data_IF_388466181625
#
_entry.id   IF_388466181625
#
_cell.length_a   1.000
_cell.length_b   1.000
_cell.length_c   1.000
_cell.angle_alpha   90.00
_cell.angle_beta   90.00
_cell.angle_gamma   90.00
#
_symmetry.space_group_name_H-M   'P 1'
#
loop_
_entity.id
_entity.type
_entity.pdbx_description
1 polymer ?
#
# COMPACT_ATOMS: atom_id res chain seq x y z
N UNK A 1 2.35 26.97 12.51
CA UNK A 1 1.41 25.71 11.79
C UNK A 1 1.83 23.70 12.15
N UNK A 2 1.01 23.45 12.39
CA UNK A 2 1.47 22.05 12.73
C UNK A 2 1.74 21.56 11.25
N UNK A 3 2.71 20.20 11.24
CA UNK A 3 2.76 19.52 10.15
C UNK A 3 1.30 18.62 9.71
N UNK A 4 0.59 18.19 8.40
CA UNK A 4 -0.09 17.78 8.11
C UNK A 4 0.00 16.01 7.32
N UNK A 5 1.11 16.06 7.24
CA UNK A 5 1.98 15.05 6.06
C UNK A 5 3.24 14.40 6.43
N UNK A 6 4.03 13.57 6.84
CA UNK A 6 4.80 12.48 6.98
C UNK A 6 5.18 11.93 5.55
N UNK A 7 6.29 12.16 4.80
CA UNK A 7 6.94 11.08 4.00
C UNK A 7 7.85 10.58 4.29
N UNK A 8 8.29 9.49 3.81
CA UNK A 8 8.86 8.36 3.61
C UNK A 8 9.23 7.36 2.71
N UNK A 9 10.45 6.54 2.36
CA UNK A 9 10.39 6.34 1.21
C UNK A 9 12.19 5.82 1.29
N UNK A 10 13.12 5.45 0.07
CA UNK A 10 14.33 5.05 -0.15
C UNK A 10 15.20 6.54 -0.13
N UNK A 11 15.45 7.01 0.92
CA UNK A 11 15.69 8.37 1.12
C UNK A 11 16.48 8.55 2.12
N UNK A 12 17.59 9.66 2.55
CA UNK A 12 17.94 10.10 3.62
C UNK A 12 16.99 10.27 5.41
N UNK A 13 15.97 11.11 4.62
CA UNK A 13 15.17 11.81 5.64
C UNK A 13 13.38 11.06 5.77
N UNK A 14 13.26 11.60 6.91
CA UNK A 14 11.80 11.53 6.78
C UNK A 14 11.46 13.14 6.81
N UNK A 15 10.07 13.65 6.06
CA UNK A 15 9.81 15.30 5.23
C UNK A 15 8.38 15.19 6.15
N UNK A 16 8.52 16.23 6.31
CA UNK A 16 6.99 16.68 7.29
C UNK A 16 6.70 17.64 6.34
N UNK A 17 5.43 18.06 6.30
CA UNK A 17 4.92 18.84 5.21
C UNK A 17 4.00 19.84 5.94
N UNK A 18 3.62 20.67 5.42
CA UNK A 18 2.52 21.73 5.79
C UNK A 18 1.42 21.37 4.80
N UNK A 19 0.32 21.87 5.17
CA UNK A 19 -0.67 22.04 4.09
C UNK A 19 -1.49 23.36 4.20
N UNK A 20 -1.61 23.97 3.83
CA UNK A 20 -2.62 25.01 3.53
C UNK A 20 -3.77 25.17 2.89
N UNK A 21 -4.80 25.12 3.09
CA UNK A 21 -6.07 24.73 1.83
C UNK A 21 -6.10 25.78 1.13
N UNK A 22 -6.45 27.14 1.97
CA UNK A 22 -6.95 27.83 1.99
C UNK A 22 -6.33 28.99 1.04
N UNK A 23 -4.94 28.99 0.74
CA UNK A 23 -3.89 29.54 0.08
C UNK A 23 -3.99 28.22 -1.50
N UNK A 24 -4.08 27.19 -1.14
CA UNK A 24 -3.26 25.51 -1.85
C UNK A 24 -1.75 25.48 -1.70
N UNK A 25 -1.53 25.76 -0.82
CA UNK A 25 0.36 25.67 -0.63
C UNK A 25 0.60 25.11 -0.14
N UNK A 26 1.14 24.08 -0.46
CA UNK A 26 2.69 22.89 0.67
C UNK A 26 3.73 23.25 0.65
N UNK A 27 3.65 22.81 1.57
CA UNK A 27 5.46 23.31 2.18
C UNK A 27 6.08 21.94 2.71
N UNK A 28 7.61 22.19 2.86
CA UNK A 28 8.55 21.61 4.06
C UNK A 28 8.56 22.08 5.36
N UNK A 29 7.82 22.04 6.20
CA UNK A 29 7.84 21.88 7.62
C UNK A 29 9.48 21.60 8.27
N UNK A 30 9.78 20.27 7.84
CA UNK A 30 11.44 20.11 8.55
C UNK A 30 11.54 18.67 8.15
N UNK A 31 12.98 17.98 7.99
CA UNK A 31 13.52 17.11 7.75
C UNK A 31 13.98 16.40 9.24
N UNK A 32 13.97 14.81 8.98
CA UNK A 32 15.07 14.22 10.01
C UNK A 32 15.32 13.05 9.52
N UNK A 33 16.48 12.55 9.89
CA UNK A 33 17.14 11.67 9.93
C UNK A 33 16.61 10.15 9.92
N UNK A 34 16.36 9.13 8.91
CA UNK A 34 15.26 8.22 8.47
C UNK A 34 16.55 7.29 8.70
N UNK A 35 15.61 5.67 8.81
CA UNK A 35 16.66 4.54 8.48
C UNK A 35 16.52 4.30 7.17
N UNK A 36 17.38 3.98 6.42
CA UNK A 36 17.46 3.25 5.27
C UNK A 36 15.63 2.57 4.34
N UNK A 37 15.22 3.31 3.43
CA UNK A 37 14.37 3.17 2.36
C UNK A 37 13.23 2.42 3.60
N UNK A 38 13.04 3.49 4.57
CA UNK A 38 11.46 2.86 5.26
C UNK A 38 9.97 3.56 3.96
N UNK A 39 9.37 2.24 3.35
CA UNK A 39 8.70 2.18 2.74
C UNK A 39 7.02 1.95 3.10
N UNK A 40 7.04 2.08 4.80
CA UNK A 40 5.49 1.83 5.38
C UNK A 40 5.86 2.34 6.38
N UNK A 41 4.94 3.83 7.16
CA UNK A 41 4.87 4.52 8.13
C UNK A 41 3.43 4.60 8.65
N UNK A 42 3.00 3.79 9.55
CA UNK A 42 1.46 4.09 10.38
C UNK A 42 1.50 4.90 11.58
N UNK A 43 0.64 5.94 11.62
CA UNK A 43 0.48 6.38 13.32
C UNK A 43 -0.12 5.70 14.13
N UNK A 44 0.75 5.44 15.40
CA UNK A 44 -0.10 4.76 16.26
C UNK A 44 -0.35 5.17 17.41
N UNK A 45 -0.03 6.85 17.70
CA UNK A 45 -0.97 7.55 18.66
C UNK A 45 -0.29 9.41 18.37
N UNK A 46 -0.92 10.32 18.96
CA UNK A 46 -0.91 11.39 18.80
C UNK A 46 -1.08 12.33 20.30
N UNK A 47 -0.40 13.00 20.92
CA UNK A 47 -0.74 13.88 22.00
C UNK A 47 0.26 15.24 22.04
N UNK A 48 -0.79 16.46 21.44
CA UNK A 48 0.09 17.73 21.41
C UNK A 48 1.13 17.82 19.82
N UNK A 49 1.53 18.25 20.12
CA UNK A 49 2.74 18.13 18.69
C UNK A 49 3.74 16.94 19.28
N UNK A 50 3.07 16.17 19.72
CA UNK A 50 4.25 14.94 19.65
C UNK A 50 3.49 13.73 18.94
N UNK A 51 4.14 12.88 17.36
CA UNK A 51 3.66 12.19 17.24
C UNK A 51 4.19 10.77 16.87
N UNK A 52 3.73 9.68 17.68
CA UNK A 52 4.30 8.14 17.55
C UNK A 52 3.85 7.56 16.38
N UNK A 53 5.22 6.94 16.17
CA UNK A 53 5.07 6.11 14.61
C UNK A 53 5.35 4.92 15.13
N UNK A 54 5.02 3.91 13.52
CA UNK A 54 5.78 2.48 13.34
C UNK A 54 6.33 2.93 12.06
N UNK A 55 6.92 2.18 12.06
CA UNK A 55 7.74 2.58 10.35
C UNK A 55 8.60 1.10 10.24
N UNK A 56 8.97 0.70 8.75
CA UNK A 56 9.40 -0.02 8.14
C UNK A 56 10.26 0.09 7.22
N UNK A 57 11.38 -0.39 7.08
CA UNK A 57 12.72 -0.50 6.72
C UNK A 57 12.78 -1.76 5.83
N UNK A 58 12.86 -1.30 4.43
CA UNK A 58 13.47 -2.67 3.71
C UNK A 58 14.38 -2.89 3.61
N UNK A 59 15.42 -3.98 3.97
CA UNK A 59 16.67 -4.36 3.15
C UNK A 59 16.27 -5.71 2.52
N UNK A 60 17.51 -6.09 2.25
CA UNK A 60 17.05 -6.88 1.25
C UNK A 60 17.07 -8.50 1.82
N UNK A 61 18.08 -8.45 2.64
CA UNK A 61 18.30 -9.79 3.64
C UNK A 61 17.60 -9.80 5.01
N UNK A 62 17.73 -8.78 5.61
CA UNK A 62 17.06 -8.49 6.83
C UNK A 62 16.49 -6.40 7.08
N UNK A 63 15.33 -6.80 7.28
CA UNK A 63 14.56 -5.57 7.04
C UNK A 63 14.51 -4.57 8.70
N UNK A 64 14.06 -3.72 9.07
CA UNK A 64 13.50 -2.86 10.53
C UNK A 64 12.43 -2.80 10.90
N UNK A 65 11.59 -3.75 11.60
CA UNK A 65 10.28 -2.63 12.16
C UNK A 65 10.92 -1.87 13.43
N UNK A 66 10.28 -0.57 13.79
CA UNK A 66 10.53 0.32 14.77
C UNK A 66 9.90 1.28 14.90
N UNK A 67 9.83 1.07 15.92
CA UNK A 67 8.85 2.48 16.69
C UNK A 67 9.65 4.11 16.73
N UNK A 68 9.27 5.01 16.33
CA UNK A 68 9.99 6.49 17.00
C UNK A 68 8.75 7.36 17.28
N UNK A 69 9.20 8.65 17.54
CA UNK A 69 8.49 9.88 17.80
C UNK A 69 9.03 10.77 16.84
N UNK A 70 8.03 11.77 16.94
CA UNK A 70 8.35 12.90 16.27
C UNK A 70 8.19 13.85 16.95
N UNK A 71 8.80 15.12 17.90
CA UNK A 71 8.50 16.19 18.69
C UNK A 71 8.47 17.43 17.37
N UNK A 72 7.58 18.38 16.92
CA UNK A 72 7.22 19.33 16.08
C UNK A 72 7.66 20.26 16.95
N UNK A 73 7.37 20.55 17.92
CA UNK A 73 8.16 21.87 19.05
C UNK A 73 9.60 21.81 19.03
N UNK A 74 10.39 20.59 19.66
CA UNK A 74 11.34 20.43 19.83
C UNK A 74 12.36 20.18 18.66
N UNK A 75 12.20 19.71 17.25
CA UNK A 75 12.00 19.66 15.94
C UNK A 75 12.82 18.46 16.51
N UNK A 76 12.48 17.38 16.87
CA UNK A 76 13.47 15.65 17.29
C UNK A 76 13.04 14.63 16.89
N UNK A 77 13.80 14.14 16.26
CA UNK A 77 12.90 12.62 15.32
C UNK A 77 13.78 11.63 16.48
N UNK A 78 13.08 10.72 17.24
CA UNK A 78 13.86 9.67 17.68
C UNK A 78 13.44 8.07 17.75
N UNK A 79 14.06 7.05 17.42
CA UNK A 79 13.50 5.67 17.45
C UNK A 79 13.81 5.29 18.66
N UNK A 80 12.48 4.93 19.09
CA UNK A 80 11.82 3.99 20.60
C UNK A 80 11.57 2.65 20.78
N UNK A 81 12.30 1.75 19.77
CA UNK A 81 12.39 0.52 20.07
C UNK A 81 12.59 -0.56 18.51
N UNK A 82 13.01 -0.72 18.50
CA UNK A 82 13.26 -1.71 16.94
C UNK A 82 13.68 -3.20 17.19
N UNK A 83 12.69 -3.97 16.07
CA UNK A 83 13.32 -5.18 15.49
C UNK A 83 13.64 -5.49 14.55
N UNK A 84 14.42 -6.87 14.18
CA UNK A 84 14.77 -7.24 12.67
C UNK A 84 13.64 -8.03 12.38
N UNK A 85 13.79 -7.88 11.23
CA UNK A 85 12.71 -8.53 9.92
C UNK A 85 13.29 -9.58 9.34
N UNK A 86 12.43 -10.72 8.82
CA UNK A 86 13.16 -11.25 7.52
C UNK A 86 13.36 -9.94 5.89
N UNK A 87 14.13 -10.42 5.13
CA UNK A 87 13.98 -9.45 3.53
C UNK A 87 12.76 -8.66 3.79
N UNK A 88 13.34 -7.36 2.94
CA UNK A 88 12.28 -6.63 2.47
C UNK A 88 10.56 -7.10 2.99
N UNK A 89 10.47 -6.73 4.21
CA UNK A 89 9.49 -6.25 4.68
C UNK A 89 8.09 -5.20 3.71
N UNK A 90 7.28 -5.46 3.89
CA UNK A 90 6.54 -4.91 2.96
C UNK A 90 5.30 -3.91 3.44
N UNK A 91 4.33 -4.22 4.56
CA UNK A 91 3.38 -3.63 5.47
C UNK A 91 3.35 -4.33 6.68
N UNK A 92 2.67 -3.58 7.57
CA UNK A 92 2.31 -3.84 8.84
C UNK A 92 0.92 -3.77 8.98
N UNK A 93 0.41 -3.96 10.26
CA UNK A 93 -0.90 -3.66 11.03
C UNK A 93 -0.58 -3.64 12.40
N UNK A 94 -0.94 -2.65 13.14
CA UNK A 94 -1.34 -3.13 14.48
C UNK A 94 -2.61 -3.85 14.42
N UNK A 95 -2.72 -4.78 15.28
CA UNK A 95 -3.59 -6.03 15.35
C UNK A 95 -4.85 -5.26 16.49
N UNK A 96 -6.12 -5.15 15.97
CA UNK A 96 -7.01 -4.82 16.90
C UNK A 96 -7.01 -4.82 18.32
N UNK A 97 -6.89 -6.02 19.22
CA UNK A 97 -6.48 -6.56 19.96
C UNK A 97 -5.80 -5.51 20.90
N UNK A 98 -4.50 -4.76 20.10
CA UNK A 98 -3.61 -4.32 20.52
C UNK A 98 -2.20 -5.59 20.95
N UNK A 99 -2.77 -6.93 20.72
CA UNK A 99 -1.39 -7.66 20.90
C UNK A 99 -0.10 -7.73 20.67
N UNK A 100 -0.15 -7.28 19.43
CA UNK A 100 1.14 -7.83 18.09
C UNK A 100 0.99 -6.78 17.16
N UNK A 101 2.55 -6.29 16.37
CA UNK A 101 1.89 -6.09 15.21
C UNK A 101 2.49 -6.92 14.28
N UNK A 102 1.06 -7.12 13.02
CA UNK A 102 1.21 -8.48 12.12
C UNK A 102 2.04 -7.57 10.59
N UNK A 103 2.51 -8.64 10.10
CA UNK A 103 4.36 -8.16 9.45
C UNK A 103 3.81 -9.06 8.18
N UNK A 104 4.16 -8.93 6.99
CA UNK A 104 4.33 -9.28 5.95
C UNK A 104 5.59 -9.08 5.20
N UNK A 105 6.66 -10.30 4.72
CA UNK A 105 7.60 -9.99 4.39
C UNK A 105 7.85 -10.15 2.75
N UNK A 106 8.41 -9.65 1.97
CA UNK A 106 8.57 -9.85 0.63
C UNK A 106 9.26 -10.48 0.24
N UNK A 107 10.64 -10.78 0.13
CA UNK A 107 12.01 -11.60 0.12
C UNK A 107 11.65 -12.37 1.08
N UNK A 108 11.33 -12.62 2.49
CA UNK A 108 11.46 -13.24 3.46
C UNK A 108 10.02 -14.70 3.48
N UNK A 109 9.14 -13.77 2.29
CA UNK A 109 7.76 -14.91 1.99
C UNK A 109 7.01 -15.69 2.87
N UNK A 110 7.45 -14.40 3.94
CA UNK A 110 6.47 -15.12 5.45
C UNK A 110 5.38 -13.95 6.22
N UNK A 111 4.53 -14.61 6.97
CA UNK A 111 3.93 -13.57 8.14
C UNK A 111 4.59 -13.82 9.39
N UNK A 112 4.66 -12.35 10.10
CA UNK A 112 5.27 -12.75 11.67
C UNK A 112 4.14 -11.58 12.24
N UNK A 113 3.93 -12.12 14.00
CA UNK A 113 3.75 -11.38 14.74
C UNK A 113 5.07 -10.49 15.63
N UNK A 114 4.98 -9.63 15.46
CA UNK A 114 5.82 -9.03 16.69
C UNK A 114 5.25 -8.07 18.08
N UNK A 115 5.38 -9.14 19.50
CA UNK A 115 4.37 -8.72 20.53
C UNK A 115 4.85 -7.17 20.49
N UNK A 116 3.64 -6.34 21.23
CA UNK A 116 4.11 -4.93 21.31
C UNK A 116 3.88 -4.78 22.84
N UNK A 117 4.18 -3.70 23.55
CA UNK A 117 3.21 -3.43 24.62
C UNK A 117 3.24 -1.88 24.36
N UNK A 118 1.75 -1.30 24.87
CA UNK A 118 1.41 -0.33 24.74
C UNK A 118 1.08 0.72 26.26
N UNK A 119 1.48 1.49 26.43
CA UNK A 119 1.59 2.54 28.16
C UNK A 119 1.11 4.32 27.49
N UNK A 120 0.83 4.82 28.71
CA UNK A 120 0.06 6.52 28.37
C UNK A 120 1.63 6.99 28.08
N UNK A 121 2.48 6.73 28.77
CA UNK A 121 4.04 7.76 28.62
C UNK A 121 4.83 7.05 27.34
N UNK A 122 5.09 5.96 27.25
CA UNK A 122 5.87 5.57 26.19
C UNK A 122 5.37 5.22 24.60
N UNK A 123 3.88 5.18 24.52
CA UNK A 123 3.28 4.86 24.09
C UNK A 123 3.29 3.24 22.98
N UNK A 124 3.12 2.70 22.11
CA UNK A 124 3.81 1.93 21.33
C UNK A 124 4.92 1.33 20.98
N UNK A 125 5.74 0.85 22.04
CA UNK A 125 7.05 -0.45 21.79
C UNK A 125 6.66 -1.85 21.45
N UNK A 126 7.72 -1.68 20.43
CA UNK A 126 7.99 -3.29 20.48
C UNK A 126 8.73 -4.05 21.35
N UNK A 127 8.31 -5.27 22.14
CA UNK A 127 8.70 -6.24 23.20
C UNK A 127 9.97 -7.11 22.52
N UNK A 128 10.59 -7.29 23.61
CA UNK A 128 12.28 -8.58 23.33
C UNK A 128 11.69 -10.02 23.48
N UNK A 129 10.16 -9.88 23.68
CA UNK A 129 9.23 -11.50 23.86
C UNK A 129 9.70 -12.00 21.89
N UNK A 130 9.53 -13.42 22.45
CA UNK A 130 9.94 -14.17 20.69
C UNK A 130 8.55 -13.46 19.73
N UNK A 131 9.02 -13.18 18.65
CA UNK A 131 8.20 -13.34 17.44
C UNK A 131 7.47 -14.78 16.88
N UNK A 132 6.23 -14.59 16.36
CA UNK A 132 5.79 -15.87 15.70
C UNK A 132 6.24 -15.53 13.98
N UNK A 133 6.71 -16.58 13.30
CA UNK A 133 6.83 -16.59 12.16
C UNK A 133 6.01 -17.52 11.36
N UNK A 134 5.22 -17.14 10.56
CA UNK A 134 4.80 -18.68 9.67
C UNK A 134 5.10 -18.54 8.23
N UNK A 135 5.70 -19.39 7.46
CA UNK A 135 5.79 -19.40 5.95
C UNK A 135 4.69 -20.48 5.64
N UNK A 136 4.15 -19.41 4.26
CA UNK A 136 2.59 -20.17 3.71
C UNK A 136 3.36 -21.02 2.78
N UNK A 137 2.72 -22.11 2.38
CA UNK A 137 3.40 -23.19 1.74
C UNK A 137 3.21 -22.38 -0.12
N UNK A 138 4.27 -22.62 -0.45
CA UNK A 138 4.20 -21.63 -2.21
C UNK A 138 3.70 -22.54 -2.96
N UNK A 139 2.28 -21.84 -3.79
CA UNK A 139 1.13 -22.53 -4.55
C UNK A 139 1.94 -23.29 -5.79
N UNK A 140 3.31 -23.11 -6.02
CA UNK A 140 3.88 -23.21 -7.42
C UNK A 140 4.89 -24.12 -7.27
N UNK A 141 5.02 -24.88 -6.17
CA UNK A 141 6.37 -25.12 -5.37
C UNK A 141 6.29 -26.68 -7.13
N UNK A 142 5.66 -27.45 -7.19
CA UNK A 142 5.46 -28.67 -8.22
C UNK A 142 6.20 -28.21 -9.55
N UNK A 143 5.97 -26.79 -9.75
CA UNK A 143 6.79 -26.33 -11.35
C UNK A 143 7.65 -25.47 -11.04
N UNK A 144 8.15 -25.50 -9.83
CA UNK A 144 9.46 -24.18 -9.30
C UNK A 144 9.00 -22.69 -9.74
N UNK A 145 8.15 -22.60 -10.50
CA UNK A 145 7.67 -21.19 -10.40
C UNK A 145 6.30 -20.80 -10.68
N UNK A 146 5.67 -19.47 -10.78
CA UNK A 146 4.03 -19.19 -11.64
C UNK A 146 4.45 -18.63 -12.51
N UNK A 147 3.25 -17.90 -13.38
CA UNK A 147 3.63 -17.89 -14.60
C UNK A 147 4.72 -16.83 -14.95
N UNK A 148 5.00 -15.76 -14.00
CA UNK A 148 5.66 -14.77 -14.32
C UNK A 148 7.01 -15.67 -13.68
N UNK A 149 7.76 -16.02 -14.59
CA UNK A 149 8.98 -16.51 -14.16
C UNK A 149 10.44 -15.98 -12.65
N UNK A 150 10.22 -14.39 -13.65
CA UNK A 150 10.90 -13.34 -12.65
C UNK A 150 10.23 -13.13 -10.91
N UNK A 151 9.16 -12.78 -10.94
CA UNK A 151 8.63 -12.51 -9.93
C UNK A 151 7.90 -13.71 -8.94
N UNK A 152 7.80 -14.89 -9.48
CA UNK A 152 6.83 -15.82 -8.98
C UNK A 152 7.31 -17.03 -9.11
N UNK A 153 8.93 -17.56 -7.82
CA UNK A 153 9.52 -18.43 -7.90
C UNK A 153 9.17 -18.74 -5.81
N UNK A 154 8.93 -17.86 -5.29
CA UNK A 154 8.29 -18.19 -3.94
C UNK A 154 7.07 -17.63 -3.22
N UNK A 155 6.72 -17.67 -2.11
CA UNK A 155 5.77 -16.60 -1.69
C UNK A 155 6.31 -15.42 -1.49
N UNK A 156 5.62 -14.46 -2.03
CA UNK A 156 6.02 -12.82 -1.46
C UNK A 156 4.80 -11.97 -1.09
N UNK A 157 4.75 -12.25 0.24
CA UNK A 157 3.37 -11.62 1.11
C UNK A 157 3.81 -10.15 0.96
N UNK A 158 2.97 -9.14 0.62
CA UNK A 158 3.20 -7.75 0.33
C UNK A 158 2.17 -6.84 0.99
N UNK A 159 1.15 -7.61 1.69
CA UNK A 159 0.66 -6.62 3.00
C UNK A 159 -0.33 -7.59 3.85
N UNK A 160 -0.69 -7.50 4.73
CA UNK A 160 -1.62 -7.57 5.85
C UNK A 160 -2.41 -7.06 6.02
N UNK A 161 -3.74 -7.07 6.21
CA UNK A 161 -5.20 -6.79 6.84
C UNK A 161 -6.09 -7.79 7.67
N UNK A 162 -6.30 -7.30 8.76
CA UNK A 162 -7.31 -7.72 9.90
C UNK A 162 -8.83 -7.32 9.60
N UNK A 163 -9.71 -8.24 9.79
CA UNK A 163 -10.98 -8.38 9.13
C UNK A 163 -11.72 -7.87 10.62
N UNK A 164 -12.98 -7.87 10.73
CA UNK A 164 -13.71 -7.86 12.20
C UNK A 164 -13.66 -9.07 13.35
N UNK A 165 -13.67 -10.11 12.61
CA UNK A 165 -13.54 -11.58 13.22
C UNK A 165 -12.21 -11.70 13.76
N UNK A 166 -11.05 -10.96 13.36
CA UNK A 166 -9.83 -10.91 13.62
C UNK A 166 -8.93 -12.23 12.93
N UNK A 167 -9.56 -12.99 11.56
CA UNK A 167 -8.65 -12.93 10.63
C UNK A 167 -7.89 -12.16 9.78
N UNK A 168 -6.27 -12.74 9.24
CA UNK A 168 -5.70 -12.29 8.99
C UNK A 168 -5.46 -12.33 7.29
N UNK A 169 -5.25 -11.89 6.32
CA UNK A 169 -5.52 -11.79 4.95
C UNK A 169 -4.05 -11.23 4.49
N UNK A 170 -3.63 -12.02 3.77
CA UNK A 170 -2.22 -11.85 3.25
C UNK A 170 -2.09 -11.90 1.90
N UNK A 171 -1.82 -10.60 0.95
CA UNK A 171 -1.67 -11.22 -0.41
C UNK A 171 -0.29 -11.52 -0.79
N UNK A 172 -0.64 -12.31 -1.60
CA UNK A 172 1.24 -13.20 -1.99
C UNK A 172 1.10 -12.87 -3.35
N UNK A 173 2.37 -12.11 -3.90
CA UNK A 173 2.32 -11.62 -5.15
C UNK A 173 2.72 -12.83 -5.87
N UNK A 174 3.93 -14.01 -4.94
CA UNK A 174 4.43 -15.04 -5.51
C UNK A 174 3.35 -16.09 -5.78
N UNK A 175 2.59 -16.32 -4.85
CA UNK A 175 1.71 -17.51 -5.17
C UNK A 175 0.40 -17.19 -6.27
N UNK A 176 -0.21 -16.07 -6.01
CA UNK A 176 -1.15 -15.36 -6.70
C UNK A 176 -2.63 -15.88 -5.75
N UNK A 177 -2.15 -15.22 -4.42
CA UNK A 177 -3.27 -15.75 -3.51
C UNK A 177 -3.11 -14.74 -2.37
N UNK A 178 -4.39 -14.57 -1.58
CA UNK A 178 -4.26 -14.05 -0.55
C UNK A 178 -4.51 -15.28 0.42
N UNK A 179 -3.88 -15.41 1.40
CA UNK A 179 -3.85 -16.31 2.59
C UNK A 179 -5.03 -15.61 3.48
N UNK A 180 -5.10 -16.92 4.25
CA UNK A 180 -6.19 -16.41 5.66
C UNK A 180 -5.59 -17.17 6.46
N UNK A 181 -4.98 -16.16 7.85
CA UNK A 181 -4.69 -16.95 8.88
C UNK A 181 -5.91 -16.66 10.23
N UNK A 182 -5.99 -17.78 10.75
CA UNK A 182 -6.24 -17.84 12.31
C UNK A 182 -5.55 -17.45 13.29
N UNK A 183 -5.93 -16.72 14.43
CA UNK A 183 -5.08 -16.45 15.35
C UNK A 183 -5.51 -16.86 16.70
N UNK A 184 -4.50 -17.53 17.84
CA UNK A 184 -4.98 -18.01 18.86
C UNK A 184 -3.17 -17.62 19.71
N UNK A 185 -3.96 -16.49 20.76
CA UNK A 185 -2.96 -15.65 20.94
C UNK A 185 -1.36 -14.95 20.05
N UNK A 186 -0.21 -15.35 20.25
CA UNK A 186 0.43 -15.40 19.25
C UNK A 186 0.87 -16.82 18.24
N UNK A 187 -0.03 -17.70 18.07
CA UNK A 187 -0.29 -18.59 17.35
C UNK A 187 -0.59 -18.12 16.06
N UNK A 188 -0.35 -18.36 15.17
CA UNK A 188 -0.78 -18.36 13.55
C UNK A 188 -0.98 -18.97 12.67
N UNK A 189 -1.57 -19.76 12.30
CA UNK A 189 -1.95 -20.84 11.16
C UNK A 189 -2.77 -20.47 10.01
N UNK A 190 -2.60 -21.21 9.38
CA UNK A 190 -3.17 -20.72 7.82
C UNK A 190 -4.39 -21.33 8.11
N UNK A 191 -5.40 -21.06 7.48
CA UNK A 191 -6.73 -22.07 7.46
C UNK A 191 -7.80 -21.54 5.99
N UNK A 192 -7.15 -20.84 5.03
CA UNK A 192 -7.54 -21.17 4.01
C UNK A 192 -6.73 -20.15 2.59
N UNK A 193 -7.61 -19.92 1.78
CA UNK A 193 -6.77 -18.43 0.73
C UNK A 193 -8.08 -18.39 -0.25
N UNK A 194 -7.73 -16.98 -0.87
CA UNK A 194 -8.39 -16.97 -1.85
C UNK A 194 -7.94 -17.32 -2.84
N UNK A 195 -8.49 -17.46 -3.84
CA UNK A 195 -7.13 -18.01 -4.94
C UNK A 195 -7.02 -16.47 -6.59
N UNK A 196 -6.42 -16.10 -6.54
CA UNK A 196 -6.39 -15.39 -7.81
C UNK A 196 -6.12 -16.23 -9.13
N UNK A 197 -6.29 -15.64 -10.48
CA UNK A 197 -5.88 -15.74 -11.58
C UNK A 197 -4.63 -15.95 -11.86
N UNK A 198 -4.15 -17.09 -12.86
CA UNK A 198 -2.27 -17.11 -12.41
C UNK A 198 -1.98 -16.05 -13.38
N UNK A 199 -0.79 -15.69 -12.56
CA UNK A 199 0.13 -13.90 -13.02
C UNK A 199 -0.73 -13.17 -12.68
N UNK A 200 -1.72 -13.35 -11.41
CA UNK A 200 -2.24 -11.61 -11.04
C UNK A 200 -1.14 -11.20 -10.33
N UNK A 201 -0.56 -12.12 -9.54
CA UNK A 201 0.48 -11.17 -8.64
C UNK A 201 -0.12 -9.98 -7.37
N UNK A 202 -0.88 -11.00 -6.52
CA UNK A 202 -1.48 -10.78 -5.58
C UNK A 202 -0.61 -9.14 -4.95
N UNK A 203 -1.22 -8.12 -4.62
CA UNK A 203 -0.34 -7.15 -3.87
C UNK A 203 -0.92 -6.67 -2.64
N UNK A 204 -1.55 -5.53 -3.01
CA UNK A 204 -2.73 -5.45 -1.70
C UNK A 204 -4.14 -5.18 -2.42
N UNK A 205 -5.09 -5.65 -1.09
CA UNK A 205 -6.23 -5.52 -0.93
C UNK A 205 -6.88 -4.33 -0.31
N UNK A 206 -8.56 -4.38 -0.36
CA UNK A 206 -9.45 -3.39 1.03
C UNK A 206 -10.75 -4.25 0.81
N UNK A 207 -10.91 -3.74 1.97
CA UNK A 207 -12.31 -4.78 2.21
C UNK A 207 -13.60 -3.49 1.86
N UNK A 208 -14.42 -4.14 1.33
CA UNK A 208 -15.76 -3.22 1.10
C UNK A 208 -16.04 -2.81 2.69
N UNK A 209 -16.56 -1.45 3.50
CA UNK A 209 -16.93 -1.36 4.58
C UNK A 209 -17.92 -2.35 5.49
N UNK A 210 -18.34 -2.98 4.70
CA UNK A 210 -18.85 -4.03 5.44
C UNK A 210 -18.08 -5.68 5.33
N UNK A 211 -17.02 -5.46 4.84
CA UNK A 211 -16.18 -6.91 4.88
C UNK A 211 -16.92 -8.09 4.78
N UNK A 212 -17.64 -7.63 3.61
CA UNK A 212 -18.76 -8.99 2.40
C UNK A 212 -17.87 -9.46 1.45
N UNK A 213 -17.12 -8.16 0.83
CA UNK A 213 -16.29 -8.54 -0.44
C UNK A 213 -15.05 -7.89 0.02
N UNK A 214 -14.00 -8.64 -0.67
CA UNK A 214 -12.42 -7.54 -0.68
C UNK A 214 -12.01 -7.83 -2.18
N UNK A 215 -11.81 -6.18 -2.19
CA UNK A 215 -11.40 -6.15 -3.86
C UNK A 215 -9.58 -6.52 -3.50
N UNK A 216 -9.16 -7.15 -4.61
CA UNK A 216 -7.47 -7.72 -4.40
C UNK A 216 -7.07 -6.72 -5.76
N UNK A 217 -5.66 -6.35 -5.91
CA UNK A 217 -4.75 -5.77 -7.05
C UNK A 217 -3.89 -6.67 -7.50
N UNK A 218 -3.96 -6.84 -8.78
CA UNK A 218 -2.50 -8.08 -9.62
C UNK A 218 -1.48 -6.93 -9.37
N UNK A 219 -0.58 -7.04 -9.33
CA UNK A 219 0.83 -6.07 -9.54
C UNK A 219 1.15 -6.26 -10.92
N UNK A 220 1.16 -7.73 -11.51
CA UNK A 220 1.48 -8.28 -12.42
C UNK A 220 0.38 -8.42 -13.65
N UNK A 221 -0.72 -8.52 -13.38
CA UNK A 221 -1.54 -8.56 -14.43
C UNK A 221 -2.91 -6.98 -14.51
N UNK A 222 -2.32 -6.14 -13.47
CA UNK A 222 -2.82 -4.88 -14.06
C UNK A 222 -4.68 -4.70 -13.57
N UNK A 223 -4.98 -5.79 -12.62
CA UNK A 223 -6.26 -6.08 -13.07
C UNK A 223 -6.41 -6.21 -11.18
N UNK A 224 -8.10 -5.70 -10.96
CA UNK A 224 -8.53 -5.47 -9.86
C UNK A 224 -9.58 -6.86 -9.75
N UNK A 225 -9.56 -7.73 -9.16
CA UNK A 225 -10.51 -9.31 -9.10
C UNK A 225 -11.38 -8.73 -7.53
N UNK A 226 -12.42 -9.25 -7.33
CA UNK A 226 -13.03 -8.94 -6.03
C UNK A 226 -13.45 -10.73 -5.44
N UNK A 227 -13.56 -10.74 -4.38
CA UNK A 227 -13.89 -11.54 -3.68
C UNK A 227 -15.13 -11.68 -2.70
N UNK A 228 -16.03 -12.80 -2.45
CA UNK A 228 -17.17 -12.74 -1.88
C UNK A 228 -16.71 -13.27 -0.64
N UNK A 229 -16.95 -13.24 0.67
CA UNK A 229 -16.08 -13.38 1.93
C UNK A 229 -17.25 -13.88 2.56
N UNK A 230 -18.79 -14.25 2.36
CA UNK A 230 -19.63 -14.94 2.90
C UNK A 230 -19.08 -16.34 3.42
N UNK A 231 -18.02 -17.07 2.86
CA UNK A 231 -18.09 -18.12 3.01
C UNK A 231 -16.72 -18.33 4.04
N UNK A 232 -15.68 -17.29 3.88
CA UNK A 232 -14.12 -17.32 4.35
C UNK A 232 -14.38 -17.37 5.91
N UNK A 233 -13.73 -18.43 6.62
CA UNK A 233 -12.00 -18.91 6.33
C UNK A 233 -12.40 -20.27 5.15
N UNK A 234 -11.90 -20.29 4.76
CA UNK A 234 -12.07 -21.52 3.38
C UNK A 234 -10.86 -21.42 2.35
N UNK A 235 -10.96 -22.91 1.82
CA UNK A 235 -9.58 -23.53 0.84
C UNK A 235 -10.40 -22.79 -0.81
N UNK A 236 -9.10 -22.02 -1.57
CA UNK A 236 -9.69 -22.29 -2.69
C UNK A 236 -10.72 -21.19 -3.23
N UNK A 237 -11.10 -20.30 -2.15
CA UNK A 237 -12.43 -19.17 -2.58
C UNK A 237 -12.10 -18.68 -4.04
N UNK A 238 -12.87 -18.28 -4.97
CA UNK A 238 -12.73 -18.07 -6.16
C UNK A 238 -13.15 -16.39 -6.75
N UNK A 239 -12.65 -16.03 -7.39
CA UNK A 239 -13.30 -14.84 -7.64
C UNK A 239 -14.23 -14.80 -8.07
N UNK A 240 -15.31 -13.12 -7.99
CA UNK A 240 -16.67 -12.74 -8.42
C UNK A 240 -16.69 -12.91 -9.59
N UNK A 241 -17.50 -14.20 -10.45
CA UNK A 241 -17.40 -14.15 -11.87
C UNK A 241 -17.66 -13.01 -12.48
N UNK A 242 -17.21 -12.25 -13.80
CA UNK A 242 -17.15 -11.02 -14.57
C UNK A 242 -17.05 -9.46 -13.78
N UNK A 243 -16.31 -9.60 -12.56
CA UNK A 243 -15.14 -9.03 -11.82
C UNK A 243 -13.77 -8.76 -12.47
N UNK A 244 -13.68 -8.54 -13.06
CA UNK A 244 -12.57 -8.32 -13.63
C UNK A 244 -11.88 -7.06 -14.25
N UNK A 245 -11.30 -6.40 -13.45
CA UNK A 245 -11.15 -5.02 -14.24
C UNK A 245 -9.54 -4.15 -14.16
N UNK A 246 -9.56 -4.25 -15.38
CA UNK A 246 -7.95 -4.22 -16.35
C UNK A 246 -8.01 -2.14 -15.79
N UNK A 247 -7.00 -1.98 -14.92
CA UNK A 247 -6.96 -0.81 -15.02
C UNK A 247 -5.65 0.31 -15.50
N UNK A 248 -5.13 -0.16 -16.63
CA UNK A 248 -4.53 0.41 -17.29
C UNK A 248 -4.70 1.35 -18.27
N UNK A 249 -4.34 2.46 -18.32
CA UNK A 249 -5.02 3.60 -18.90
C UNK A 249 -5.00 3.54 -20.23
N UNK A 250 -6.25 3.82 -20.99
CA UNK A 250 -5.82 4.21 -22.48
C UNK A 250 -5.14 4.61 -23.51
N UNK A 251 -4.03 5.14 -23.17
CA UNK A 251 -2.98 5.69 -23.22
C UNK A 251 -1.34 4.94 -23.32
N UNK A 252 -1.53 3.86 -22.56
CA UNK A 252 -0.38 2.77 -22.92
C UNK A 252 -1.18 1.32 -24.27
N UNK A 253 -0.12 1.41 -24.96
CA UNK A 253 -0.12 0.69 -26.15
C UNK A 253 -0.32 -0.93 -25.64
N UNK A 254 -1.39 -1.63 -26.25
CA UNK A 254 -1.65 -2.78 -25.54
C UNK A 254 -0.60 -3.52 -25.48
N UNK A 255 0.84 -3.70 -26.85
CA UNK A 255 1.83 -4.48 -26.57
C UNK A 255 2.95 -3.95 -25.34
N UNK A 256 2.77 -2.89 -24.78
CA UNK A 256 3.69 -2.52 -23.85
C UNK A 256 2.86 -2.96 -22.21
N UNK A 257 1.86 -3.16 -22.34
CA UNK A 257 0.89 -3.68 -20.98
C UNK A 257 1.68 -4.15 -19.85
N UNK A 258 2.53 -5.08 -20.70
CA UNK A 258 3.17 -6.16 -19.31
C UNK A 258 4.58 -5.53 -19.06
N UNK A 259 4.88 -4.37 -19.55
CA UNK A 259 5.84 -3.20 -18.86
C UNK A 259 5.13 -2.72 -17.65
N UNK A 260 4.24 -2.42 -17.43
CA UNK A 260 3.44 -1.57 -16.60
C UNK A 260 3.58 -2.56 -15.18
N UNK A 261 3.04 -1.86 -14.14
CA UNK A 261 2.93 -2.38 -12.44
C UNK A 261 1.65 -1.56 -11.60
N UNK A 262 1.07 -2.02 -10.81
CA UNK A 262 -0.12 -1.56 -10.10
C UNK A 262 0.84 -1.22 -8.70
N UNK A 263 -0.18 -0.54 -8.41
CA UNK A 263 0.58 -0.73 -6.50
C UNK A 263 -0.38 -0.48 -5.76
N UNK A 264 -1.02 0.65 -5.46
CA UNK A 264 -2.29 0.78 -4.02
C UNK A 264 -3.47 0.68 -4.58
N UNK A 265 -4.47 -0.08 -3.68
CA UNK A 265 -5.76 0.17 -3.75
C UNK A 265 -6.30 0.68 -2.56
N UNK A 266 -7.74 1.57 -2.50
CA UNK A 266 -7.89 2.56 -0.82
C UNK A 266 -9.45 2.40 -1.82
N UNK A 267 -10.57 2.37 -0.71
CA UNK A 267 -11.72 2.53 -0.54
C UNK A 267 -11.99 3.83 -0.25
N UNK A 268 -13.08 4.68 -0.51
CA UNK A 268 -13.30 5.88 -0.04
C UNK A 268 -13.81 5.37 1.46
N UNK A 269 -13.30 6.12 2.08
CA UNK A 269 -14.48 5.45 3.95
C UNK A 269 -15.15 5.81 4.10
N UNK A 270 -16.04 6.22 3.36
CA UNK A 270 -17.59 6.98 3.54
C UNK A 270 -18.91 6.55 1.91
N UNK A 271 -17.83 5.82 1.03
CA UNK A 271 -18.92 6.01 -0.05
C UNK A 271 -18.34 4.40 -0.70
N UNK A 272 -19.17 3.78 0.22
CA UNK A 272 -18.64 1.87 -0.40
C UNK A 272 -18.36 1.59 -1.91
N UNK A 273 -18.73 2.12 -2.93
CA UNK A 273 -19.00 1.63 -3.86
C UNK A 273 -17.78 2.69 -5.17
N UNK A 274 -16.65 2.81 -4.87
CA UNK A 274 -15.56 3.34 -5.06
C UNK A 274 -14.94 3.07 -4.75
N UNK A 275 -13.40 2.95 -5.73
CA UNK A 275 -12.12 2.14 -5.29
C UNK A 275 -11.40 2.66 -6.19
N UNK A 276 -10.71 3.79 -5.73
CA UNK A 276 -9.11 4.00 -6.76
C UNK A 276 -8.07 3.13 -6.37
N UNK A 277 -7.20 2.91 -7.47
CA UNK A 277 -6.26 2.44 -7.59
C UNK A 277 -4.92 3.25 -8.73
N UNK A 278 -3.60 2.50 -8.33
CA UNK A 278 -2.51 3.06 -9.06
C UNK A 278 -1.86 2.49 -10.21
N UNK A 279 -1.12 3.34 -10.54
CA UNK A 279 -0.39 2.73 -11.98
C UNK A 279 0.91 2.96 -11.97
N UNK A 280 1.83 2.34 -12.33
CA UNK A 280 2.85 2.89 -12.26
C UNK A 280 3.67 2.27 -13.48
N UNK A 281 4.70 3.04 -14.04
CA UNK A 281 6.34 2.87 -15.18
C UNK A 281 5.40 3.05 -16.98
N UNK A 282 4.35 4.27 -16.46
CA UNK A 282 4.15 4.55 -18.14
C UNK A 282 5.08 6.10 -19.05
N UNK A 283 5.37 6.40 -17.30
CA UNK A 283 6.46 7.60 -18.35
C UNK A 283 7.89 6.94 -18.44
N UNK A 284 7.97 5.82 -17.51
CA UNK A 284 9.20 5.11 -17.83
C UNK A 284 9.58 4.71 -19.06
N UNK A 285 8.12 3.78 -19.56
CA UNK A 285 8.28 2.96 -20.90
C UNK A 285 8.12 3.69 -21.75
N UNK A 286 7.55 4.86 -21.67
CA UNK A 286 8.25 5.93 -23.14
C UNK A 286 9.69 6.45 -22.96
N UNK A 287 10.26 6.36 -21.57
CA UNK A 287 11.60 7.16 -21.92
C UNK A 287 12.65 6.18 -22.16
N UNK A 288 12.86 4.85 -21.69
CA UNK A 288 13.60 3.99 -21.02
C UNK A 288 13.54 2.76 -22.52
N UNK A 289 12.30 2.52 -23.34
CA UNK A 289 12.09 1.86 -24.94
C UNK A 289 11.64 2.61 -26.22
N UNK A 290 12.70 3.46 -26.41
CA UNK A 290 12.75 4.43 -27.96
C UNK A 290 13.04 3.14 -29.24
N UNK A 291 12.85 2.03 -29.01
CA UNK A 291 12.99 1.21 -29.91
C UNK A 291 11.62 0.41 -29.81
N UNK A 292 10.96 0.34 -28.88
CA UNK A 292 9.33 -0.06 -29.18
C UNK A 292 8.73 0.39 -30.60
N UNK A 293 7.91 -1.15 -30.97
CA UNK A 293 7.30 -0.37 -31.88
C UNK A 293 5.87 0.46 -31.41
N UNK A 294 5.53 1.24 -32.24
CA UNK A 294 4.47 2.00 -31.45
C UNK A 294 4.29 3.06 -30.32
N UNK A 295 6.14 3.67 -30.20
CA UNK A 295 6.01 4.32 -29.01
C UNK A 295 5.31 5.60 -29.08
N UNK A 296 4.68 6.47 -27.91
CA UNK A 296 3.83 7.07 -26.98
C UNK A 296 4.59 8.33 -27.86
N UNK A 297 3.85 9.16 -28.70
CA UNK A 297 4.07 10.46 -29.42
C UNK A 297 4.24 11.42 -28.75
N UNK A 298 3.80 11.82 -27.11
CA UNK A 298 4.08 12.10 -26.45
C UNK A 298 4.57 11.06 -25.05
N UNK A 299 5.26 12.22 -24.70
CA UNK A 299 5.86 11.20 -22.79
C UNK A 299 4.88 11.98 -21.99
N UNK A 300 3.58 11.04 -21.18
CA UNK A 300 2.65 11.54 -20.56
C UNK A 300 3.45 12.19 -19.24
N UNK A 301 2.71 13.03 -18.56
CA UNK A 301 2.88 14.20 -17.65
C UNK A 301 3.39 13.02 -16.18
N UNK A 302 2.70 11.91 -15.85
CA UNK A 302 3.02 11.34 -14.99
C UNK A 302 2.16 9.88 -15.00
N UNK A 303 1.91 9.04 -13.72
CA UNK A 303 1.33 7.89 -14.28
C UNK A 303 -0.21 8.12 -14.04
N UNK A 304 -1.09 7.20 -13.94
CA UNK A 304 -2.54 7.41 -13.71
C UNK A 304 -3.46 6.63 -12.69
N UNK A 305 -4.07 7.15 -12.36
CA UNK A 305 -4.75 6.51 -11.19
C UNK A 305 -6.44 5.91 -12.05
N UNK A 306 -6.76 4.70 -11.80
CA UNK A 306 -7.77 4.16 -12.13
C UNK A 306 -9.10 4.45 -10.90
N UNK A 307 -10.21 5.10 -10.88
CA UNK A 307 -11.35 5.15 -10.74
C UNK A 307 -11.97 4.45 -10.74
N UNK A 308 -12.73 3.21 -10.28
CA UNK A 308 -13.80 2.31 -10.64
C UNK A 308 -14.82 2.31 -9.67
N UNK A 309 -15.83 2.32 -10.49
CA UNK A 309 -17.52 3.08 -9.88
C UNK A 309 -18.36 1.48 -10.04
N UNK A 310 -18.50 1.19 -8.93
CA UNK A 310 -18.92 -0.03 -8.14
C UNK A 310 -20.90 -0.38 -8.19
N UNK A 311 -21.01 -1.54 -9.03
CA UNK A 311 -22.95 -1.56 -8.57
C UNK A 311 -22.91 -1.47 -6.82
N UNK A 312 -24.11 -1.12 -6.77
CA UNK A 312 -24.39 -0.87 -5.13
C UNK A 312 -24.23 -2.03 -3.99
N UNK A 313 -24.29 -3.41 -4.92
CA UNK A 313 -23.59 -4.42 -3.99
C UNK A 313 -22.33 -4.93 -4.23
N UNK A 314 -21.64 -4.18 -5.11
CA UNK A 314 -20.14 -4.15 -4.81
C UNK A 314 -19.44 -5.41 -6.04
N UNK A 315 -20.29 -5.89 -6.26
CA UNK A 315 -20.27 -7.29 -7.07
C UNK A 315 -19.89 -7.11 -8.45
N UNK A 316 -20.05 -5.89 -8.91
CA UNK A 316 -19.78 -5.47 -10.37
C UNK A 316 -19.20 -3.94 -10.66
N UNK A 317 -18.31 -3.85 -11.44
CA UNK A 317 -17.80 -2.34 -12.29
C UNK A 317 -18.76 -1.76 -13.22
N UNK A 318 -19.14 -0.74 -13.24
CA UNK A 318 -20.18 -0.18 -13.66
C UNK A 318 -19.53 0.56 -14.74
N UNK A 319 -18.48 1.82 -14.15
CA UNK A 319 -17.69 2.36 -14.61
C UNK A 319 -16.31 2.78 -14.30
N UNK A 320 -14.84 2.90 -15.37
CA UNK A 320 -13.95 3.24 -14.79
C UNK A 320 -13.91 5.03 -15.77
N UNK A 321 -12.62 5.73 -14.86
CA UNK A 321 -12.29 6.81 -14.91
C UNK A 321 -10.76 6.83 -14.44
N UNK A 322 -10.24 7.63 -15.04
CA UNK A 322 -9.01 7.95 -14.99
C UNK A 322 -8.02 9.41 -14.59
N UNK A 323 -7.43 9.86 -13.62
CA UNK A 323 -6.93 10.96 -13.22
C UNK A 323 -5.38 10.81 -13.38
N UNK A 324 -5.26 11.65 -14.46
CA UNK A 324 -3.39 11.78 -14.72
C UNK A 324 -2.90 12.95 -13.62
N UNK A 325 -1.78 12.07 -13.41
CA UNK A 325 -1.23 12.79 -12.38
C UNK A 325 0.06 13.29 -12.88
N UNK A 326 1.00 14.45 -12.15
CA UNK A 326 2.05 14.54 -12.56
C UNK A 326 3.38 13.70 -11.50
N UNK A 327 3.13 12.86 -11.15
CA UNK A 327 3.73 12.32 -10.46
C UNK A 327 4.12 10.49 -11.00
N UNK A 328 5.54 10.39 -11.33
CA UNK A 328 6.57 9.64 -11.52
C UNK A 328 6.69 8.08 -10.68
N UNK A 329 5.61 6.85 -10.63
CA UNK A 329 6.17 5.59 -10.23
C UNK A 329 5.13 6.12 -9.24
N UNK A 330 3.86 6.01 -9.26
CA UNK A 330 3.48 6.47 -7.72
C UNK A 330 2.99 5.07 -7.35
N UNK A 331 4.04 4.90 -5.67
CA UNK A 331 4.21 3.92 -4.50
C UNK A 331 3.55 4.30 -3.80
N UNK A 332 2.90 5.59 -3.05
CA UNK A 332 2.01 5.86 -2.11
C UNK A 332 0.92 6.21 -2.84
N UNK A 333 -0.01 6.47 -2.47
CA UNK A 333 -1.75 6.76 -2.38
C UNK A 333 -2.25 6.38 -1.30
N UNK A 334 -2.58 7.84 -0.36
CA UNK A 334 -3.46 7.85 0.90
C UNK A 334 -4.77 8.83 0.81
N UNK A 335 -5.67 8.37 1.37
CA UNK A 335 -7.01 9.21 1.58
C UNK A 335 -6.74 9.84 3.22
N UNK A 336 -7.12 11.28 2.98
CA UNK A 336 -8.04 11.71 4.43
C UNK A 336 -8.44 10.67 4.97
N UNK A 337 -8.79 10.83 6.46
CA UNK A 337 -9.61 10.29 7.20
C UNK A 337 -11.29 10.73 7.29
N UNK A 338 -11.46 11.49 6.68
CA UNK A 338 -12.41 12.65 5.99
C UNK A 338 -12.56 12.08 4.49
N UNK A 339 -12.13 11.86 4.00
CA UNK A 339 -12.46 10.85 2.56
C UNK A 339 -12.23 12.67 1.04
N UNK A 340 -11.99 13.44 2.22
CA UNK A 340 -11.76 14.68 0.87
C UNK A 340 -11.17 14.87 0.31
N UNK A 341 -9.48 14.64 0.50
CA UNK A 341 -8.43 14.54 0.04
C UNK A 341 -7.58 13.33 -0.13
N UNK A 342 -6.69 13.42 -1.04
CA UNK A 342 -5.73 12.11 -1.38
C UNK A 342 -4.62 12.61 -1.48
N UNK A 343 -3.88 12.48 -0.89
CA UNK A 343 -2.10 12.58 -1.02
C UNK A 343 -1.64 11.23 -1.91
N UNK A 344 -0.64 11.51 -2.88
CA UNK A 344 -0.21 10.96 -4.49
C UNK A 344 1.04 10.78 -3.97
N UNK A 345 2.12 10.15 -3.95
CA UNK A 345 3.52 10.24 -4.26
C UNK A 345 4.27 9.60 -5.42
N UNK A 346 5.54 10.39 -5.78
CA UNK A 346 6.25 9.54 -6.89
C UNK A 346 7.72 9.01 -6.50
N UNK A 347 7.55 7.84 -6.60
CA UNK A 347 9.44 7.48 -6.62
C UNK A 347 10.28 7.51 -7.49
N UNK A 348 10.01 7.95 -8.62
CA UNK A 348 11.02 8.32 -9.49
C UNK A 348 11.14 9.68 -9.79
N UNK A 349 10.20 10.89 -9.03
CA UNK A 349 9.58 12.10 -9.97
C UNK A 349 8.54 12.52 -9.32
N UNK A 350 8.45 13.92 -9.90
CA UNK A 350 7.11 14.26 -9.77
C UNK A 350 6.33 14.72 -7.83
N UNK A 351 7.27 14.40 -7.30
CA UNK A 351 7.05 14.99 -5.78
C UNK A 351 6.19 14.07 -5.37
N UNK A 352 5.30 15.34 -4.35
CA UNK A 352 3.95 15.27 -3.75
C UNK A 352 2.36 15.73 -4.53
N UNK A 353 1.73 15.34 -4.60
CA UNK A 353 0.45 16.15 -5.35
C UNK A 353 -0.30 15.83 -4.09
N UNK A 354 -0.98 16.75 -4.00
CA UNK A 354 -2.98 16.55 -3.37
C UNK A 354 -3.75 17.24 -4.52
N UNK A 355 -4.74 16.23 -3.78
CA UNK A 355 -6.60 16.00 -5.23
C UNK A 355 -7.15 16.19 -4.12
N UNK A 356 -7.86 17.27 -4.59
CA UNK A 356 -9.45 17.18 -3.42
C UNK A 356 -10.74 16.07 -4.36
N UNK A 357 -11.69 15.62 -3.43
CA UNK A 357 -12.25 14.11 -3.67
C UNK A 357 -13.73 15.07 -3.73
N UNK A 358 -14.47 14.75 -4.87
CA UNK A 358 -15.89 15.34 -5.32
C UNK A 358 -16.95 14.79 -5.74
N UNK A 359 -17.87 15.13 -6.34
CA UNK A 359 -18.81 14.13 -6.84
C UNK A 359 -19.60 13.27 -5.90
N UNK A 360 -20.64 12.73 -6.11
CA UNK A 360 -21.70 11.94 -5.42
C UNK A 360 -20.92 10.79 -5.55
N UNK A 361 -20.11 10.34 -6.14
CA UNK A 361 -19.47 9.11 -5.95
C UNK A 361 -18.19 9.12 -5.92
N UNK A 362 -17.96 10.14 -5.25
CA UNK A 362 -16.43 10.77 -5.06
C UNK A 362 -15.49 10.62 -6.24
N UNK A 363 -15.76 10.58 -7.48
CA UNK A 363 -15.22 10.71 -8.75
C UNK A 363 -14.77 11.45 -9.96
N UNK A 364 -14.84 12.88 -8.61
CA UNK A 364 -14.22 13.58 -9.35
C UNK A 364 -12.96 14.18 -8.62
N UNK A 365 -11.76 14.11 -9.36
CA UNK A 365 -10.86 14.52 -8.18
C UNK A 365 -9.97 15.56 -9.20
N UNK A 366 -9.23 16.86 -8.25
CA UNK A 366 -9.12 18.38 -8.35
C UNK A 366 -7.74 18.42 -7.88
N UNK A 367 -6.86 18.68 -9.10
CA UNK A 367 -5.42 18.77 -8.09
C UNK A 367 -5.41 20.34 -6.97
N UNK A 368 -5.79 20.01 -5.95
CA UNK A 368 -5.51 21.15 -4.98
C UNK A 368 -4.42 22.29 -4.78
N UNK A 369 -2.75 21.47 -4.73
CA UNK A 369 -1.76 21.88 -4.72
C UNK A 369 -0.50 20.54 -5.15
N UNK A 370 0.55 21.03 -5.26
CA UNK A 370 2.07 19.86 -5.33
C UNK A 370 3.12 20.64 -5.17
N UNK A 371 4.09 19.70 -5.11
CA UNK A 371 5.65 20.33 -4.17
C UNK A 371 6.22 19.64 -4.38
N UNK A 372 7.16 19.22 -5.56
CA UNK A 372 8.57 18.99 -6.32
C UNK A 372 9.61 19.33 -6.30
N UNK A 373 9.76 20.86 -6.21
CA UNK A 373 10.95 21.08 -6.24
C UNK A 373 11.96 21.43 -4.57
N UNK A 374 13.11 21.17 -4.29
CA UNK A 374 13.29 20.97 -2.91
C UNK A 374 13.11 19.71 -2.13
N UNK A 375 12.52 18.40 -2.69
CA UNK A 375 12.19 17.11 -1.98
C UNK A 375 13.30 16.42 -2.25
N UNK A 376 13.65 15.52 -1.59
CA UNK A 376 14.59 14.44 -1.81
C UNK A 376 13.30 13.48 -2.65
N UNK A 377 14.18 12.43 -3.95
CA UNK A 377 13.37 11.69 -4.63
C UNK A 377 13.37 10.89 -3.37
N UNK A 378 12.84 9.15 -4.20
CA UNK A 378 12.78 8.10 -3.55
C UNK A 378 11.31 7.79 -2.74
N UNK A 379 10.55 8.86 -2.78
CA UNK A 379 8.81 8.82 -1.84
C UNK A 379 8.52 7.86 -2.37
N UNK A 380 8.37 6.87 -0.94
CA UNK A 380 7.61 5.47 -1.18
C UNK A 380 5.93 5.54 -0.37
N UNK A 381 5.98 6.41 0.87
CA UNK A 381 4.68 6.66 0.85
C UNK A 381 4.40 7.81 1.98
N UNK A 382 3.56 7.99 2.04
CA UNK A 382 2.60 9.35 2.69
C UNK A 382 1.78 9.21 3.43
N UNK A 383 1.78 9.98 4.79
CA UNK A 383 0.91 9.87 5.91
C UNK A 383 -0.05 10.72 6.41
N UNK A 384 -1.01 11.19 6.65
CA UNK A 384 -1.78 12.38 7.34
C UNK A 384 -0.88 12.19 8.90
N UNK A 385 -0.84 13.31 9.04
CA UNK A 385 -0.79 13.81 10.62
C UNK A 385 -1.39 14.21 11.36
#
# INVERSE_FOLDING_TARGET
MRPTLLLSGDRANFTTLTLDLDRKELSVAANYPAPYNVSWVERSSSHGDLDRLVGLSEGLETGLLFTFEIDHTQNICKITSQQPTLGAPAHFITLQDTSALALGTYLGGSVALYPISITDREGLLLTDASRTEVFPQFAYKSVEHGPNKGRQRQCHVHQILEDKRGLLYAPDLGSDRVWIFQRDGMNLEVCGWLQCPGGTGARHAAFRPDETIMYVIGELSHTVVAFDLSNSPADDIQPIDGFAANIIPPSVHPEHQFMMDSSEICLHPHIPNVVYVSNRWERHIARREPHLKNPPKELPAGDAIAILLLSNDGKKVEDMKFVRTNVDVIRGMRLSDDGQHVVVCGQEGGGVEIYGISGKRADTWTLVTRLDEGLESGIKHAIWL
#
